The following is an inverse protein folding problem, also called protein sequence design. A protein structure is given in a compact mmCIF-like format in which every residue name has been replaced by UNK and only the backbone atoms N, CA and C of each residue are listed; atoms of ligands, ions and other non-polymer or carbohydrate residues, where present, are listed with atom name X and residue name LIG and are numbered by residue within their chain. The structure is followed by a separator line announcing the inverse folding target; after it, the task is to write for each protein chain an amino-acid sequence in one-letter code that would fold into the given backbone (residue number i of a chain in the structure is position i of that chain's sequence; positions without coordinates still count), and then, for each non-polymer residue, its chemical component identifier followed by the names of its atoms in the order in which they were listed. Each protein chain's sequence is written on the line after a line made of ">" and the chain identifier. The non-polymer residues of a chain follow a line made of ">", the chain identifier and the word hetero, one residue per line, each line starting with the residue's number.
data_IF_857832727811
#
_entry.id   IF_857832727811
#
_cell.length_a   1.000
_cell.length_b   1.000
_cell.length_c   1.000
_cell.angle_alpha   90.00
_cell.angle_beta   90.00
_cell.angle_gamma   90.00
#
_symmetry.space_group_name_H-M   'P 1'
#
loop_
_entity.id
_entity.type
_entity.pdbx_description
1 polymer ?
#
# COMPACT_ATOMS: atom_id res chain seq x y z
N UNK A 1 2.58 -2.29 -33.44
CA UNK A 1 2.08 -1.17 -33.28
C UNK A 1 1.47 -1.18 -31.99
N UNK A 2 1.39 -0.11 -30.89
CA UNK A 2 0.89 -0.63 -29.84
C UNK A 2 -0.80 0.21 -29.48
N UNK A 3 -1.42 1.02 -30.01
CA UNK A 3 -2.44 1.36 -30.08
C UNK A 3 -3.70 1.28 -29.93
N UNK A 4 -3.84 -0.13 -30.26
CA UNK A 4 -5.24 -0.64 -30.06
C UNK A 4 -5.64 -1.95 -29.22
N UNK A 5 -4.66 -1.82 -28.00
CA UNK A 5 -5.42 -2.72 -26.81
C UNK A 5 -5.75 -2.13 -25.81
N UNK A 6 -6.12 -0.68 -25.22
CA UNK A 6 -6.71 -0.59 -24.48
C UNK A 6 -8.29 -0.70 -23.89
N UNK A 7 -9.08 -0.30 -25.33
CA UNK A 7 -10.61 -0.39 -25.13
C UNK A 7 -11.12 -1.79 -25.52
N UNK A 8 -10.62 -2.64 -26.21
CA UNK A 8 -10.80 -3.62 -25.88
C UNK A 8 -10.83 -4.97 -24.95
N UNK A 9 -9.84 -4.13 -24.04
CA UNK A 9 -9.94 -4.87 -22.92
C UNK A 9 -10.98 -4.60 -22.05
N UNK A 10 -10.82 -3.17 -21.96
CA UNK A 10 -12.38 -3.07 -21.24
C UNK A 10 -13.50 -3.74 -21.47
N UNK A 11 -14.12 -3.54 -22.82
CA UNK A 11 -15.13 -3.70 -23.32
C UNK A 11 -15.09 -5.70 -23.06
N UNK A 12 -13.87 -6.45 -22.56
CA UNK A 12 -13.96 -7.41 -22.41
C UNK A 12 -14.40 -7.81 -21.24
N UNK A 13 -13.92 -7.07 -20.04
CA UNK A 13 -14.02 -7.08 -18.92
C UNK A 13 -15.83 -6.67 -18.32
N UNK A 14 -16.12 -6.06 -18.96
CA UNK A 14 -17.69 -5.42 -19.11
C UNK A 14 -18.60 -6.51 -19.40
N UNK A 15 -18.27 -7.42 -20.31
CA UNK A 15 -18.92 -8.17 -20.65
C UNK A 15 -18.88 -9.91 -19.80
N UNK A 16 -17.43 -9.97 -19.08
CA UNK A 16 -17.56 -10.86 -18.07
C UNK A 16 -18.21 -10.63 -16.75
N UNK A 17 -17.73 -9.34 -16.27
CA UNK A 17 -18.66 -9.36 -15.10
C UNK A 17 -20.37 -9.91 -14.46
N UNK A 18 -21.19 -9.83 -15.90
CA UNK A 18 -22.66 -10.32 -15.29
C UNK A 18 -22.46 -11.88 -15.49
N UNK A 19 -21.30 -12.56 -16.21
CA UNK A 19 -21.58 -13.74 -16.10
C UNK A 19 -20.16 -14.49 -14.73
N UNK A 20 -19.54 -13.70 -14.44
CA UNK A 20 -18.82 -14.07 -12.87
C UNK A 20 -19.46 -13.62 -11.48
N UNK A 21 -20.39 -12.55 -11.82
CA UNK A 21 -21.57 -12.34 -11.03
C UNK A 21 -22.84 -13.91 -10.42
N UNK A 22 -23.10 -14.24 -11.78
CA UNK A 22 -23.75 -15.44 -11.83
C UNK A 22 -23.08 -16.82 -11.44
N UNK A 23 -22.12 -16.99 -11.09
CA UNK A 23 -21.03 -17.79 -10.79
C UNK A 23 -20.16 -17.79 -9.77
N UNK A 24 -20.53 -16.73 -8.65
CA UNK A 24 -19.75 -16.31 -7.70
C UNK A 24 -19.83 -17.36 -6.24
N UNK A 25 -20.65 -17.52 -6.33
CA UNK A 25 -20.85 -18.89 -5.27
C UNK A 25 -19.98 -19.81 -5.75
N UNK A 26 -19.52 -20.21 -6.71
CA UNK A 26 -18.39 -21.51 -7.17
C UNK A 26 -17.04 -21.29 -6.54
N UNK A 27 -16.64 -19.97 -6.64
CA UNK A 27 -15.72 -19.37 -6.93
C UNK A 27 -13.87 -20.46 -6.87
N UNK A 28 -13.08 -20.48 -5.81
CA UNK A 28 -13.04 -20.06 -4.63
C UNK A 28 -12.81 -18.51 -4.13
N UNK A 29 -12.10 -18.27 -2.66
CA UNK A 29 -11.31 -17.67 -2.42
C UNK A 29 -10.22 -16.79 -2.89
N UNK A 30 -9.49 -18.06 -4.14
CA UNK A 30 -8.32 -17.45 -4.82
C UNK A 30 -8.95 -16.94 -5.89
N UNK A 31 -9.70 -17.42 -6.41
CA UNK A 31 -10.83 -16.52 -7.61
C UNK A 31 -11.40 -15.45 -7.54
N UNK A 32 -11.78 -15.39 -6.20
CA UNK A 32 -12.41 -14.07 -5.87
C UNK A 32 -11.27 -12.91 -6.20
N UNK A 33 -10.11 -13.33 -5.26
CA UNK A 33 -8.89 -12.66 -5.32
C UNK A 33 -8.75 -12.07 -6.55
N UNK A 34 -8.30 -13.03 -7.14
CA UNK A 34 -7.37 -12.62 -8.44
C UNK A 34 -8.61 -11.97 -9.89
N UNK A 35 -9.96 -12.59 -8.98
CA UNK A 35 -11.11 -11.49 -10.51
C UNK A 35 -10.84 -10.13 -9.54
N UNK A 36 -11.02 -9.77 -8.10
CA UNK A 36 -11.11 -8.52 -7.61
C UNK A 36 -9.66 -7.95 -7.94
N UNK A 37 -8.72 -8.34 -8.31
CA UNK A 37 -7.21 -7.56 -8.21
C UNK A 37 -7.53 -7.53 -9.58
N UNK A 38 -8.05 -7.92 -10.67
CA UNK A 38 -7.69 -7.85 -12.19
C UNK A 38 -8.50 -6.83 -12.58
N UNK A 39 -9.90 -6.72 -12.24
CA UNK A 39 -11.10 -5.55 -12.31
C UNK A 39 -10.19 -4.07 -11.85
N UNK A 40 -9.48 -3.92 -10.80
CA UNK A 40 -9.45 -2.96 -10.11
C UNK A 40 -7.82 -2.98 -10.82
N UNK A 41 -6.88 -3.63 -11.67
CA UNK A 41 -5.70 -3.22 -12.20
C UNK A 41 -5.90 -2.75 -13.81
N UNK A 42 -7.10 -3.02 -13.95
CA UNK A 42 -7.73 -2.17 -15.01
C UNK A 42 -8.22 -0.68 -15.18
N UNK A 43 -8.44 -0.27 -13.68
CA UNK A 43 -9.29 0.72 -13.62
C UNK A 43 -10.58 0.40 -13.73
N UNK A 44 -11.24 -0.63 -14.09
CA UNK A 44 -12.95 -0.46 -14.54
C UNK A 44 -13.33 -0.85 -13.52
N UNK A 45 -14.41 0.09 -13.13
CA UNK A 45 -14.69 -0.15 -11.62
C UNK A 45 -16.56 -0.60 -11.97
N UNK A 46 -16.82 -1.84 -11.31
CA UNK A 46 -17.95 -2.12 -11.49
C UNK A 46 -18.29 -2.59 -10.16
N UNK A 47 -19.05 -1.56 -9.04
CA UNK A 47 -19.84 -1.75 -7.76
C UNK A 47 -20.37 -2.77 -7.54
N UNK A 48 -21.08 -3.32 -8.67
CA UNK A 48 -22.23 -4.43 -8.18
C UNK A 48 -21.50 -5.81 -8.56
N UNK A 49 -20.44 -5.76 -9.15
CA UNK A 49 -19.17 -6.85 -9.29
C UNK A 49 -18.50 -6.76 -7.80
N UNK A 50 -17.95 -6.11 -7.64
CA UNK A 50 -17.13 -6.02 -5.99
C UNK A 50 -18.01 -6.07 -5.14
N UNK A 51 -18.95 -5.63 -4.54
CA UNK A 51 -20.08 -5.94 -3.76
C UNK A 51 -20.45 -7.48 -3.82
N UNK A 52 -20.20 -8.36 -4.69
CA UNK A 52 -21.06 -9.66 -4.94
C UNK A 52 -19.47 -10.47 -4.58
N UNK A 53 -18.85 -9.70 -4.77
CA UNK A 53 -17.24 -10.55 -4.25
C UNK A 53 -17.03 -10.13 -2.89
N UNK A 54 -17.19 -9.29 -2.26
CA UNK A 54 -17.35 -9.06 -0.71
C UNK A 54 -17.92 -10.19 -0.30
N UNK A 55 -19.61 -10.02 -0.42
CA UNK A 55 -20.36 -11.05 0.23
C UNK A 55 -20.13 -12.54 0.13
N UNK A 56 -19.57 -13.23 -1.29
CA UNK A 56 -18.93 -14.30 -1.85
C UNK A 56 -17.49 -14.64 -0.29
N UNK A 57 -16.57 -13.72 -0.76
CA UNK A 57 -15.52 -13.73 0.04
C UNK A 57 -16.03 -14.05 1.87
N UNK A 58 -17.04 -13.19 2.44
CA UNK A 58 -17.36 -12.85 3.79
C UNK A 58 -18.13 -14.61 4.12
N UNK A 59 -18.65 -15.43 3.14
CA UNK A 59 -19.07 -16.91 3.69
C UNK A 59 -18.19 -17.47 4.21
N UNK A 60 -18.48 -18.09 5.34
CA UNK A 60 -17.39 -18.27 6.62
C UNK A 60 -16.80 -19.84 6.49
N UNK A 61 -17.54 -20.53 5.11
CA UNK A 61 -16.84 -21.94 4.49
C UNK A 61 -15.76 -21.92 3.81
N UNK A 62 -15.36 -20.23 3.54
CA UNK A 62 -13.87 -19.94 2.45
C UNK A 62 -12.87 -19.86 3.66
N UNK A 63 -11.81 -20.42 3.77
CA UNK A 63 -10.95 -20.26 4.60
C UNK A 63 -9.62 -19.10 3.44
N UNK A 64 -9.58 -17.95 3.62
CA UNK A 64 -8.81 -16.67 2.88
C UNK A 64 -7.76 -16.36 3.42
N UNK A 65 -6.76 -17.59 2.82
CA UNK A 65 -5.13 -17.14 3.44
C UNK A 65 -4.56 -15.71 3.25
N UNK A 66 -3.30 -15.06 3.36
CA UNK A 66 -2.80 -13.61 3.99
C UNK A 66 -3.16 -13.05 2.31
N UNK A 67 -2.70 -13.89 1.86
CA UNK A 67 -2.32 -13.52 -0.26
C UNK A 67 -3.89 -12.85 -0.54
N UNK A 68 -4.47 -13.60 -0.55
CA UNK A 68 -6.04 -13.44 -0.63
C UNK A 68 -6.72 -12.24 -0.10
N UNK A 69 -6.54 -12.32 0.95
CA UNK A 69 -6.96 -11.28 1.45
C UNK A 69 -6.27 -9.76 1.54
N UNK A 70 -5.34 -9.85 0.96
CA UNK A 70 -4.33 -8.66 1.04
C UNK A 70 -4.59 -8.07 -0.89
N UNK A 71 -4.95 -9.30 -1.62
CA UNK A 71 -5.45 -8.77 -2.78
C UNK A 71 -6.76 -8.18 -2.74
N UNK A 72 -7.35 -9.13 -2.08
CA UNK A 72 -8.96 -8.63 -2.15
C UNK A 72 -8.69 -7.02 -1.25
N UNK A 73 -7.97 -6.90 -0.23
CA UNK A 73 -8.09 -5.55 0.07
C UNK A 73 -7.55 -4.27 -0.74
N UNK A 74 -6.65 -4.49 -1.63
CA UNK A 74 -5.88 -3.70 -2.21
C UNK A 74 -6.55 -3.41 -3.95
N UNK A 75 -7.88 -5.04 -3.97
CA UNK A 75 -8.27 -4.63 -5.29
C UNK A 75 -9.21 -3.45 -5.20
N UNK A 76 -9.94 -3.49 -3.48
CA UNK A 76 -11.06 -2.78 -3.25
C UNK A 76 -10.56 -1.19 -2.96
N UNK A 77 -9.26 -0.89 -2.57
CA UNK A 77 -8.64 0.28 -2.60
C UNK A 77 -8.24 0.68 -4.00
N UNK A 78 -8.39 0.07 -5.05
CA UNK A 78 -7.74 0.49 -6.00
C UNK A 78 -9.26 0.39 -6.62
N UNK A 79 -10.21 -0.31 -6.95
CA UNK A 79 -11.36 0.21 -7.77
C UNK A 79 -12.51 1.38 -7.89
N UNK A 80 -11.70 2.00 -6.78
CA UNK A 80 -12.04 3.77 -7.26
C UNK A 80 -11.29 4.41 -7.82
N UNK A 81 -10.53 4.27 -8.53
CA UNK A 81 -9.07 5.09 -9.23
C UNK A 81 -9.34 5.44 -10.54
N UNK A 82 -10.82 5.87 -10.77
CA UNK A 82 -10.50 7.00 -12.41
C UNK A 82 -9.68 8.17 -12.85
N UNK A 83 -8.62 7.33 -13.28
CA UNK A 83 -7.89 8.64 -14.52
C UNK A 83 -6.74 9.41 -13.28
N UNK A 84 -6.02 9.93 -14.21
CA UNK A 84 -5.26 10.98 -13.76
C UNK A 84 -5.12 11.99 -13.05
N UNK A 85 -7.02 12.44 -13.24
CA UNK A 85 -7.21 13.84 -12.60
C UNK A 85 -8.44 13.53 -11.89
N UNK A 86 -8.49 12.38 -11.28
CA UNK A 86 -9.63 11.94 -9.69
C UNK A 86 -8.87 12.71 -8.34
N UNK A 87 -9.29 13.53 -8.31
CA UNK A 87 -8.77 14.89 -6.97
C UNK A 87 -9.44 13.93 -5.84
N UNK A 88 -10.30 12.55 -5.90
CA UNK A 88 -10.31 11.56 -4.81
C UNK A 88 -9.86 10.16 -5.34
N UNK A 89 -8.36 9.91 -4.83
CA UNK A 89 -8.42 8.73 -4.55
C UNK A 89 -9.27 8.16 -3.32
N UNK A 90 -10.15 7.70 -3.19
CA UNK A 90 -11.11 6.59 -2.22
C UNK A 90 -11.17 5.56 -3.22
N UNK A 91 -11.27 4.38 -2.40
CA UNK A 91 -11.66 2.96 -3.29
C UNK A 91 -13.09 2.58 -2.98
N UNK A 92 -13.71 1.60 -2.81
CA UNK A 92 -15.01 0.87 -2.74
C UNK A 92 -14.78 0.51 -1.00
N UNK A 93 -15.55 1.40 -0.37
CA UNK A 93 -15.76 1.60 0.87
C UNK A 93 -17.27 0.62 1.41
N UNK A 94 -16.94 -0.95 1.45
CA UNK A 94 -17.57 -1.52 2.25
C UNK A 94 -17.29 -1.71 3.89
N UNK A 95 -17.90 -1.23 4.43
CA UNK A 95 -17.20 -1.54 6.07
C UNK A 95 -17.84 -2.42 7.00
N UNK A 96 -18.41 -3.46 6.43
CA UNK A 96 -18.73 -5.01 6.70
C UNK A 96 -17.36 -5.42 6.22
N UNK A 97 -17.66 -5.55 5.07
CA UNK A 97 -15.97 -6.12 4.35
C UNK A 97 -14.44 -5.61 4.96
N UNK A 98 -14.59 -4.47 4.86
CA UNK A 98 -13.08 -3.59 5.85
C UNK A 98 -12.89 -4.64 7.56
N UNK A 99 -14.17 -5.02 8.06
CA UNK A 99 -13.74 -5.23 9.54
C UNK A 99 -14.26 -6.17 9.72
N UNK A 100 -14.98 -7.54 8.60
CA UNK A 100 -14.53 -8.85 8.39
C UNK A 100 -12.36 -8.92 7.91
N UNK A 101 -12.39 -7.90 6.96
CA UNK A 101 -10.78 -7.97 6.47
C UNK A 101 -9.83 -8.37 7.55
N UNK A 102 -10.28 -6.97 8.48
CA UNK A 102 -9.59 -6.78 9.85
C UNK A 102 -9.72 -7.66 10.87
N UNK A 103 -10.68 -8.73 11.29
CA UNK A 103 -10.82 -9.96 11.70
C UNK A 103 -10.50 -10.93 11.77
N UNK A 104 -10.33 -11.51 10.30
CA UNK A 104 -10.08 -12.39 9.38
C UNK A 104 -7.92 -12.02 9.22
N UNK A 105 -7.88 -11.11 9.50
CA UNK A 105 -5.84 -10.75 9.27
C UNK A 105 -5.50 -11.00 10.61
N UNK A 106 -6.44 -10.56 11.93
CA UNK A 106 -5.72 -10.86 13.21
C UNK A 106 -5.88 -12.06 13.10
N UNK A 107 -6.75 -13.12 12.65
CA UNK A 107 -7.01 -14.48 13.13
C UNK A 107 -5.72 -14.75 12.50
N UNK A 108 -5.01 -14.30 11.39
CA UNK A 108 -4.02 -14.82 10.57
C UNK A 108 -2.87 -14.51 10.35
N UNK A 109 -2.27 -13.18 10.79
CA UNK A 109 -1.21 -12.86 10.96
C UNK A 109 0.02 -13.26 10.95
N UNK A 110 0.29 -14.64 11.84
CA UNK A 110 1.50 -15.12 11.87
C UNK A 110 1.74 -15.61 10.75
N UNK A 111 1.03 -15.70 9.62
CA UNK A 111 1.06 -16.57 8.43
C UNK A 111 1.55 -15.74 7.47
N UNK A 112 1.39 -14.02 7.84
CA UNK A 112 1.63 -12.56 6.97
C UNK A 112 3.12 -12.65 6.54
N UNK A 113 3.25 -12.27 5.32
CA UNK A 113 4.70 -11.63 4.30
C UNK A 113 4.57 -10.21 4.90
N UNK A 114 5.85 -9.77 4.78
CA UNK A 114 6.19 -8.44 4.71
C UNK A 114 4.82 -7.57 3.63
N UNK A 115 5.05 -8.27 2.28
CA UNK A 115 4.16 -8.03 1.10
C UNK A 115 2.63 -7.82 1.86
N UNK A 116 2.32 -8.49 2.68
CA UNK A 116 0.84 -9.02 2.94
C UNK A 116 0.77 -7.76 3.80
N UNK A 117 1.30 -8.02 4.99
CA UNK A 117 0.92 -6.48 5.78
C UNK A 117 1.12 -5.26 5.26
N UNK A 118 2.41 -4.80 4.00
CA UNK A 118 2.23 -3.90 3.59
C UNK A 118 0.21 -3.22 2.78
N UNK A 119 0.64 -4.42 1.67
CA UNK A 119 -1.23 -4.15 1.34
C UNK A 119 -2.07 -4.06 1.83
N UNK A 120 -2.34 -4.68 3.48
CA UNK A 120 -3.35 -4.70 4.05
C UNK A 120 -3.46 -3.25 4.46
N UNK A 121 -2.41 -2.53 5.46
CA UNK A 121 -2.35 -1.35 5.61
C UNK A 121 -2.27 -0.21 4.55
N UNK A 122 -1.55 -0.48 3.50
CA UNK A 122 -1.77 0.42 2.88
C UNK A 122 -3.24 0.48 2.09
N UNK A 123 -4.25 -0.64 1.99
CA UNK A 123 -5.51 -0.65 1.52
C UNK A 123 -6.08 0.21 2.00
N UNK A 124 -6.01 -0.23 3.52
CA UNK A 124 -6.72 0.57 4.87
C UNK A 124 -7.06 1.99 4.93
N UNK A 125 -5.61 2.44 5.23
CA UNK A 125 -4.81 3.85 4.52
C UNK A 125 -5.22 4.82 3.22
N UNK A 126 -5.36 4.11 2.48
CA UNK A 126 -6.29 4.35 0.97
C UNK A 126 -7.35 4.88 1.19
N UNK A 127 -7.78 3.83 1.40
CA UNK A 127 -9.37 4.09 1.54
C UNK A 127 -9.90 4.58 2.56
N UNK A 128 -9.11 5.27 3.63
CA UNK A 128 -9.01 6.00 4.73
C UNK A 128 -9.97 5.37 5.83
N UNK A 129 -9.86 4.00 6.27
CA UNK A 129 -10.55 3.06 7.37
C UNK A 129 -10.25 2.58 8.06
N UNK A 130 -10.17 3.29 9.52
CA UNK A 130 -8.61 2.87 10.38
C UNK A 130 -9.49 1.82 11.61
N UNK A 131 -8.73 0.65 11.44
CA UNK A 131 -8.84 -0.61 12.37
C UNK A 131 -8.30 -0.76 13.14
N UNK A 132 -8.36 -0.44 14.34
CA UNK A 132 -7.34 -0.73 15.43
C UNK A 132 -6.57 -2.00 15.88
N UNK A 133 -7.95 -2.96 15.36
CA UNK A 133 -6.78 -4.40 15.60
C UNK A 133 -6.22 -4.56 14.58
N UNK A 134 -6.30 -4.29 13.35
CA UNK A 134 -5.47 -4.92 11.77
C UNK A 134 -4.37 -3.85 12.28
N UNK A 135 -3.79 -2.64 12.94
CA UNK A 135 -2.79 -1.92 13.27
C UNK A 135 -1.95 -2.99 14.47
N UNK A 136 -2.72 -2.93 15.87
CA UNK A 136 -2.04 -4.03 16.34
C UNK A 136 -1.47 -5.43 15.70
N UNK A 137 -2.37 -5.99 15.06
CA UNK A 137 -2.02 -7.65 14.75
C UNK A 137 -1.00 -7.38 13.66
N UNK A 138 -0.68 -6.17 12.72
CA UNK A 138 0.46 -6.12 11.86
C UNK A 138 1.61 -5.53 12.46
N UNK A 139 1.57 -4.38 13.49
CA UNK A 139 2.48 -4.27 14.64
C UNK A 139 3.36 -5.26 15.18
N UNK A 140 2.73 -6.05 15.88
CA UNK A 140 3.32 -6.74 16.12
C UNK A 140 4.08 -7.89 15.47
N UNK A 141 3.73 -8.43 14.52
CA UNK A 141 4.18 -9.47 13.61
C UNK A 141 5.75 -8.58 12.98
N UNK A 142 5.40 -7.15 12.27
CA UNK A 142 6.32 -6.38 12.47
C UNK A 142 8.09 -6.33 13.67
N UNK A 143 7.13 -6.27 14.51
CA UNK A 143 8.07 -6.24 15.86
C UNK A 143 8.59 -7.23 16.08
N UNK A 144 8.01 -8.51 16.16
CA UNK A 144 8.64 -9.73 16.40
C UNK A 144 9.56 -10.86 15.51
N UNK A 145 8.84 -10.37 14.33
CA UNK A 145 10.15 -10.63 13.06
C UNK A 145 9.96 -10.03 12.08
N UNK A 146 9.19 -9.79 11.35
CA UNK A 146 9.27 -9.43 10.13
C UNK A 146 9.99 -8.17 9.92
N UNK A 147 10.54 -7.21 10.47
CA UNK A 147 10.74 -6.34 10.22
C UNK A 147 12.29 -6.35 9.62
N UNK A 148 13.08 -7.77 9.68
CA UNK A 148 14.06 -8.29 8.82
C UNK A 148 13.75 -8.64 7.19
N UNK A 149 12.49 -8.88 7.20
CA UNK A 149 11.99 -9.32 5.76
C UNK A 149 11.25 -8.21 5.14
N UNK A 150 11.61 -7.53 5.64
CA UNK A 150 11.09 -6.23 4.65
C UNK A 150 11.60 -5.31 3.32
N UNK A 151 11.78 -5.61 2.53
CA UNK A 151 12.10 -4.96 1.32
C UNK A 151 11.84 -2.99 0.98
N UNK A 152 12.78 -2.33 1.28
CA UNK A 152 11.67 -0.29 1.57
C UNK A 152 10.38 -0.29 0.84
N UNK A 153 10.09 -0.85 -0.14
CA UNK A 153 8.85 0.04 -0.64
C UNK A 153 7.68 -0.85 0.66
N UNK A 154 7.76 -1.94 1.15
CA UNK A 154 7.03 -2.48 1.61
C UNK A 154 7.03 -2.06 3.19
N UNK A 155 8.33 -1.61 3.75
CA UNK A 155 8.55 -0.76 4.84
C UNK A 155 8.08 0.42 4.66
N UNK A 156 8.18 0.99 4.10
CA UNK A 156 7.61 2.81 3.84
C UNK A 156 6.23 3.33 3.40
N UNK A 157 5.73 2.29 2.91
CA UNK A 157 4.06 1.72 2.89
C UNK A 157 3.60 1.67 4.33
N UNK A 158 4.01 0.78 5.02
CA UNK A 158 3.56 0.41 6.06
C UNK A 158 3.72 1.56 7.03
N UNK A 159 5.12 2.06 7.39
CA UNK A 159 4.91 3.61 8.12
C UNK A 159 4.22 4.81 7.54
N UNK A 160 3.88 4.62 5.97
CA UNK A 160 3.28 5.95 5.71
C UNK A 160 1.65 5.73 5.83
N UNK A 161 1.60 4.39 6.44
CA UNK A 161 -0.13 3.52 6.44
C UNK A 161 -0.33 4.26 7.84
N UNK A 162 0.23 4.13 8.88
CA UNK A 162 0.25 4.31 10.12
C UNK A 162 -0.09 5.93 10.20
N UNK A 163 0.71 6.37 9.41
CA UNK A 163 0.93 7.99 9.92
C UNK A 163 -0.46 8.21 9.39
N UNK A 164 -1.03 8.24 7.87
CA UNK A 164 -1.94 8.45 7.19
C UNK A 164 -3.09 8.31 8.13
N UNK A 165 -3.65 6.76 8.58
CA UNK A 165 -4.69 6.17 9.46
C UNK A 165 -4.55 7.36 11.07
N UNK A 166 -3.11 8.26 11.34
CA UNK A 166 -3.22 8.93 12.63
C UNK A 166 -2.78 7.81 13.71
N UNK A 167 -2.44 6.88 13.64
CA UNK A 167 -1.12 5.84 14.45
C UNK A 167 -0.66 5.85 15.06
N UNK A 168 -0.41 6.35 16.47
CA UNK A 168 0.91 6.41 16.53
C UNK A 168 1.09 5.37 17.50
N UNK A 169 2.37 4.18 17.06
CA UNK A 169 3.01 3.18 17.01
C UNK A 169 4.28 3.68 17.34
N UNK A 170 4.75 4.03 18.59
CA UNK A 170 5.85 4.59 18.72
C UNK A 170 6.99 3.53 18.46
N UNK A 171 6.62 2.33 19.04
CA UNK A 171 7.51 0.88 19.14
C UNK A 171 7.53 0.05 17.78
N UNK A 172 6.79 0.08 16.43
CA UNK A 172 6.96 0.13 15.54
C UNK A 172 7.48 1.35 14.84
N UNK A 173 7.90 2.17 14.86
CA UNK A 173 8.24 3.59 14.01
C UNK A 173 9.90 3.20 15.24
N UNK A 174 10.19 3.09 16.56
CA UNK A 174 11.57 2.80 17.11
C UNK A 174 12.27 1.93 16.09
N UNK A 175 11.43 0.31 15.76
CA UNK A 175 12.32 -0.84 15.29
C UNK A 175 11.90 -0.48 13.38
N UNK A 176 11.56 0.26 13.24
CA UNK A 176 11.73 0.36 11.85
C UNK A 176 13.14 1.16 11.68
N UNK A 177 13.28 2.57 12.65
CA UNK A 177 14.30 3.10 12.66
C UNK A 177 15.62 2.73 12.93
N UNK A 178 15.93 2.11 13.74
CA UNK A 178 16.82 0.44 13.99
C UNK A 178 16.92 0.12 13.07
N UNK A 179 15.89 -0.59 12.46
CA UNK A 179 16.71 -1.63 11.21
C UNK A 179 17.15 -0.62 9.79
N UNK A 180 16.62 0.61 9.62
CA UNK A 180 16.84 1.47 8.58
C UNK A 180 18.49 1.99 8.82
N UNK A 181 18.71 2.36 10.32
CA UNK A 181 19.88 2.59 10.49
C UNK A 181 20.80 1.35 10.47
N UNK A 182 20.63 0.16 10.70
CA UNK A 182 21.24 -0.97 10.67
C UNK A 182 21.24 -1.54 9.39
N UNK A 183 20.90 -1.09 7.92
CA UNK A 183 20.79 -1.68 7.06
C UNK A 183 21.74 -0.41 6.15
N UNK A 184 21.94 0.80 7.13
CA UNK A 184 22.08 2.27 5.91
C UNK A 184 21.05 3.06 5.37
N UNK A 185 20.69 4.12 5.01
CA UNK A 185 19.37 5.04 4.78
C UNK A 185 19.16 4.82 3.13
N UNK A 186 20.91 4.85 2.29
CA UNK A 186 20.59 3.87 1.18
C UNK A 186 19.07 2.67 0.83
N UNK A 187 19.37 2.06 1.96
CA UNK A 187 18.02 0.95 1.66
C UNK A 187 17.10 1.22 1.49
N UNK A 188 16.48 2.45 1.92
CA UNK A 188 15.09 3.31 1.30
C UNK A 188 15.56 4.00 0.02
N UNK A 189 16.72 4.95 -0.37
CA UNK A 189 16.76 5.37 -1.69
C UNK A 189 16.85 4.66 -2.73
N UNK A 190 17.09 3.57 -3.17
CA UNK A 190 16.18 2.75 -4.29
C UNK A 190 15.08 3.49 -4.89
N UNK A 191 14.25 4.10 -4.36
CA UNK A 191 13.65 4.74 -5.21
C UNK A 191 13.51 6.12 -4.36
N UNK A 192 13.15 7.52 -4.71
CA UNK A 192 13.12 8.93 -3.90
C UNK A 192 11.30 8.80 -3.70
N UNK A 193 10.63 8.17 -3.60
CA UNK A 193 9.48 7.36 -2.98
C UNK A 193 9.57 7.00 -1.65
N UNK A 194 10.05 5.70 -1.53
CA UNK A 194 10.37 5.05 -0.12
C UNK A 194 10.96 5.96 0.96
N UNK A 195 11.85 6.72 0.75
CA UNK A 195 12.67 7.76 1.57
C UNK A 195 11.82 8.90 1.90
N UNK A 196 11.04 9.54 0.90
CA UNK A 196 9.84 10.56 1.37
C UNK A 196 8.89 10.23 1.67
N UNK A 197 7.92 9.16 1.75
CA UNK A 197 7.12 8.59 2.30
C UNK A 197 7.77 8.03 3.88
N UNK A 198 8.67 7.51 3.82
CA UNK A 198 9.62 7.54 4.97
C UNK A 198 9.56 8.58 5.98
N UNK A 199 10.50 9.57 6.02
CA UNK A 199 10.57 10.90 6.46
C UNK A 199 9.22 11.67 6.47
N UNK A 200 8.36 11.41 5.85
CA UNK A 200 6.48 11.79 6.09
C UNK A 200 6.37 11.39 7.12
N UNK A 201 6.13 10.42 7.19
CA UNK A 201 6.00 9.24 8.26
C UNK A 201 5.92 9.94 9.72
N UNK A 202 7.08 9.24 9.98
CA UNK A 202 7.71 9.88 11.21
C UNK A 202 7.31 11.93 11.59
N UNK A 203 8.07 12.46 10.55
CA UNK A 203 7.34 13.87 11.12
C UNK A 203 5.76 13.82 10.94
N UNK A 204 4.47 13.28 10.58
CA UNK A 204 3.57 13.33 11.13
C UNK A 204 2.91 12.66 12.02
N UNK A 205 3.51 11.67 12.47
CA UNK A 205 3.98 10.74 13.69
C UNK A 205 4.24 11.42 15.32
N UNK A 206 5.34 12.16 14.85
CA UNK A 206 5.68 13.16 15.18
C UNK A 206 7.07 12.23 16.48
N UNK A 207 7.49 11.13 16.18
CA UNK A 207 8.42 10.07 16.46
C UNK A 207 10.25 10.15 15.94
N UNK A 208 10.87 10.79 16.52
CA UNK A 208 12.13 11.48 16.52
C UNK A 208 13.30 10.19 16.87
N UNK A 209 13.48 9.55 16.35
CA UNK A 209 14.16 8.39 17.00
C UNK A 209 15.76 9.26 16.94
N UNK A 210 16.64 9.78 17.73
CA UNK A 210 18.29 10.11 17.35
C UNK A 210 18.77 9.70 16.65
N UNK A 211 19.15 7.87 16.35
CA UNK A 211 20.08 7.66 15.74
C UNK A 211 19.81 7.81 14.07
N UNK A 212 18.26 7.14 13.50
CA UNK A 212 17.84 7.46 12.32
C UNK A 212 18.01 9.05 11.97
N UNK A 213 17.48 9.58 12.97
CA UNK A 213 17.57 11.77 12.31
C UNK A 213 19.07 11.70 12.00
N UNK A 214 20.06 11.70 12.96
CA UNK A 214 21.77 11.68 12.57
C UNK A 214 22.16 10.98 11.35
N UNK A 215 21.36 9.41 11.29
CA UNK A 215 21.94 9.17 10.18
C UNK A 215 21.21 9.43 8.82
N UNK A 216 20.01 10.55 8.74
CA UNK A 216 19.07 10.78 7.50
C UNK A 216 19.81 11.84 7.32
N UNK A 217 20.10 12.81 8.65
CA UNK A 217 21.22 14.29 8.22
C UNK A 217 22.75 13.89 7.14
N UNK A 218 23.54 12.85 8.00
CA UNK A 218 24.65 12.48 7.22
C UNK A 218 24.03 11.85 5.88
N UNK A 219 23.66 11.37 5.75
CA UNK A 219 22.74 11.06 4.13
C UNK A 219 22.70 12.30 3.39
N UNK A 220 21.85 12.87 3.69
CA UNK A 220 21.00 14.00 3.11
C UNK A 220 22.77 15.08 2.57
N UNK A 221 23.63 15.34 3.62
CA UNK A 221 24.37 16.21 3.67
C UNK A 221 25.87 15.64 2.83
N UNK A 222 25.82 14.40 2.85
CA UNK A 222 26.63 13.62 1.60
C UNK A 222 26.16 13.42 0.40
N UNK A 223 24.91 13.50 0.19
CA UNK A 223 24.28 14.05 -1.02
C UNK A 223 24.48 15.13 -1.60
N UNK A 224 24.27 15.86 -0.69
CA UNK A 224 23.68 17.46 -1.22
C UNK A 224 25.37 18.00 -2.08
N UNK A 225 26.50 16.88 -1.65
CA UNK A 225 27.89 17.35 -2.38
C UNK A 225 27.37 17.09 -3.92
N UNK A 226 26.41 16.41 -4.05
CA UNK A 226 25.93 16.13 -5.76
C UNK A 226 25.06 17.37 -6.80
N UNK A 227 24.00 18.22 -5.12
CA UNK A 227 23.68 19.27 -6.07
C UNK A 227 24.59 20.28 -6.29
N UNK A 228 25.74 20.69 -5.02
CA UNK A 228 26.57 21.44 -5.10
C UNK A 228 27.82 21.34 -6.03
N UNK A 229 27.99 20.32 -6.67
CA UNK A 229 28.92 20.04 -7.79
C UNK A 229 28.37 20.02 -9.21
N UNK A 230 26.43 20.32 -8.96
CA UNK A 230 25.55 20.35 -10.37
C UNK A 230 25.63 21.79 -10.57
N UNK A 231 26.20 22.37 -9.54
CA UNK A 231 25.66 24.27 -9.43
C UNK A 231 26.63 24.93 -9.79
N UNK A 232 27.79 24.40 -9.16
CA UNK A 232 29.17 24.58 -9.61
C UNK A 232 30.20 24.56 -11.12
N UNK A 233 29.32 23.92 -11.48
CA UNK A 233 29.41 23.70 -12.94
C UNK A 233 29.01 24.36 -14.63
N UNK A 234 27.73 25.19 -13.75
CA UNK A 234 27.47 26.38 -15.18
C UNK A 234 26.58 27.32 -14.00
N UNK A 235 26.29 28.81 -14.22
CA UNK A 235 25.43 29.49 -13.91
C UNK A 235 24.27 29.28 -14.98
N UNK A 236 23.09 29.10 -14.29
CA UNK A 236 21.51 29.00 -15.34
C UNK A 236 21.47 30.70 -15.99
N UNK A 237 21.74 29.80 -17.06
CA UNK A 237 21.32 31.02 -18.14
C UNK A 237 20.07 31.81 -18.23
N UNK A 238 20.60 32.90 -17.79
CA UNK A 238 19.22 34.62 -17.66
C UNK A 238 18.27 34.23 -18.35
N UNK A 239 17.22 33.96 -18.27
CA UNK A 239 16.32 33.94 -19.30
C UNK A 239 16.16 35.40 -19.77
N UNK A 240 16.65 35.67 -21.21
CA UNK A 240 16.35 36.54 -22.01
C UNK A 240 14.69 36.70 -21.91
N UNK A 241 13.75 37.53 -20.94
CA UNK A 241 12.32 38.34 -21.43
C UNK A 241 12.46 38.64 -23.14
N UNK A 242 12.07 38.20 -23.89
CA UNK A 242 10.70 38.03 -24.74
C UNK A 242 9.70 37.84 -24.62
#
# INVERSE_FOLDING_TARGET
>A
SFATLPRTSEMLFRRMAPRVVATASDLDSQHLANIAWAFAKISHRDDGLFYVLSREAMKGTRQVNPLNLANLAWAFANAGHHGEMSTRRIGLRDPEFFEWVAEAAAKSAPQFTSQNCSNLVWAFATNRISSQRLCDAISSQVQGWLIQNFDPQHLSNVLWSYAKLAVKDEALFQSSADEIVRRGVDYLSRTPQNLSNTVWAYGVVGVKPPAFLAALERYITTNAGFYDKLTENRPLPKSSRA
#
